data_IF_536658341433
#
_entry.id   IF_536658341433
#
_cell.length_a   1.000
_cell.length_b   1.000
_cell.length_c   1.000
_cell.angle_alpha   90.00
_cell.angle_beta   90.00
_cell.angle_gamma   90.00
#
_symmetry.space_group_name_H-M   'P 1'
#
loop_
_entity.id
_entity.type
_entity.pdbx_description
1 polymer ?
#
# COMPACT_ATOMS: atom_id res chain seq x y z
N UNK A 1 11.50 -22.50 -5.57
CA UNK A 1 11.04 -20.91 -5.89
C UNK A 1 11.78 -20.50 -4.37
N UNK A 2 12.38 -19.70 -4.24
CA UNK A 2 12.94 -19.11 -3.30
C UNK A 2 11.92 -18.13 -2.22
N UNK A 3 11.23 -18.45 -1.11
CA UNK A 3 10.55 -17.18 -0.60
C UNK A 3 11.26 -16.19 0.26
N UNK A 4 11.30 -15.09 0.15
CA UNK A 4 11.39 -14.21 0.77
C UNK A 4 11.30 -14.15 2.32
N UNK A 5 12.37 -13.20 3.15
CA UNK A 5 11.29 -12.55 4.52
C UNK A 5 10.43 -11.67 4.13
N UNK A 6 10.98 -10.64 2.87
CA UNK A 6 10.54 -9.52 2.71
C UNK A 6 8.81 -9.83 2.44
N UNK A 7 8.91 -10.50 1.37
CA UNK A 7 7.15 -11.25 0.68
C UNK A 7 6.24 -11.71 1.89
N UNK A 8 7.05 -12.76 2.51
CA UNK A 8 6.37 -13.57 3.77
C UNK A 8 6.25 -13.07 4.54
N UNK A 9 6.62 -12.06 5.07
CA UNK A 9 6.31 -10.71 6.18
C UNK A 9 4.52 -9.84 5.65
N UNK A 10 4.83 -9.61 4.11
CA UNK A 10 3.19 -8.82 4.17
C UNK A 10 2.69 -9.42 3.18
N UNK A 11 2.76 -10.41 2.71
CA UNK A 11 1.71 -11.32 2.04
C UNK A 11 1.53 -13.00 2.26
N UNK A 12 2.29 -13.46 3.37
CA UNK A 12 1.95 -14.75 3.65
C UNK A 12 2.92 -15.56 3.09
N UNK A 13 2.36 -16.95 3.29
CA UNK A 13 2.96 -18.13 2.52
C UNK A 13 3.03 -17.97 1.24
N UNK A 14 3.94 -18.04 0.25
CA UNK A 14 4.43 -17.64 -1.49
C UNK A 14 3.43 -18.92 -1.57
N UNK A 15 2.31 -18.60 -2.78
CA UNK A 15 1.89 -19.12 -3.68
C UNK A 15 2.36 -18.86 -4.93
N UNK A 16 2.22 -19.02 -6.38
CA UNK A 16 1.99 -18.36 -7.41
C UNK A 16 0.91 -17.67 -7.88
N UNK A 17 0.04 -18.16 -7.37
CA UNK A 17 -1.14 -17.20 -7.49
C UNK A 17 -1.38 -16.00 -6.86
N UNK A 18 -1.12 -15.83 -5.49
CA UNK A 18 -1.09 -14.78 -4.76
C UNK A 18 0.30 -13.78 -5.45
N UNK A 19 1.54 -14.67 -5.47
CA UNK A 19 2.75 -13.77 -6.12
C UNK A 19 2.57 -12.97 -7.47
N UNK A 20 1.27 -13.67 -8.04
CA UNK A 20 0.68 -13.05 -9.32
C UNK A 20 0.01 -11.97 -8.92
N UNK A 21 -1.02 -12.20 -8.15
CA UNK A 21 -1.53 -11.14 -7.84
C UNK A 21 -1.06 -9.69 -7.52
N UNK A 22 -0.10 -10.04 -6.37
CA UNK A 22 0.89 -8.85 -6.23
C UNK A 22 1.72 -8.10 -6.91
N UNK A 23 2.59 -8.92 -7.91
CA UNK A 23 3.14 -8.40 -9.15
C UNK A 23 2.34 -7.81 -9.82
N UNK A 24 1.19 -8.18 -10.34
CA UNK A 24 0.68 -7.47 -11.08
C UNK A 24 0.20 -5.92 -10.60
N UNK A 25 -0.20 -5.87 -9.31
CA UNK A 25 -0.61 -4.80 -8.81
C UNK A 25 0.41 -3.52 -8.94
N UNK A 26 1.70 -3.97 -8.36
CA UNK A 26 2.84 -3.37 -8.48
C UNK A 26 3.50 -3.38 -10.20
N UNK A 27 3.43 -3.61 -11.33
CA UNK A 27 3.62 -3.65 -12.35
C UNK A 27 2.66 -2.63 -12.97
N UNK A 28 0.97 -2.89 -12.48
CA UNK A 28 0.35 -1.52 -13.09
C UNK A 28 0.50 0.23 -12.12
N UNK A 29 0.74 -0.36 -10.92
CA UNK A 29 1.05 0.65 -9.97
C UNK A 29 3.11 1.92 -10.67
N UNK A 30 3.55 0.84 -11.19
CA UNK A 30 4.86 0.98 -11.83
C UNK A 30 4.61 1.89 -13.21
N UNK A 31 3.79 1.47 -13.64
CA UNK A 31 3.54 1.83 -14.92
C UNK A 31 2.78 3.46 -14.94
N UNK A 32 2.27 3.97 -13.74
CA UNK A 32 1.68 5.28 -13.32
C UNK A 32 2.48 6.31 -13.26
N UNK A 33 1.97 7.39 -13.68
CA UNK A 33 2.98 8.70 -13.02
C UNK A 33 2.63 9.38 -12.16
N UNK A 34 2.78 9.63 -10.73
CA UNK A 34 2.79 9.98 -9.56
C UNK A 34 2.95 11.53 -9.40
N UNK A 35 3.56 11.96 -10.81
CA UNK A 35 3.36 13.55 -10.52
C UNK A 35 2.63 14.17 -11.59
N UNK A 36 1.60 12.91 -12.47
CA UNK A 36 0.76 13.56 -12.78
C UNK A 36 -0.56 13.11 -12.49
N UNK A 37 -0.27 13.01 -11.30
CA UNK A 37 -1.97 12.65 -10.05
C UNK A 37 -1.89 14.26 -9.41
N UNK A 38 -3.33 14.42 -9.63
CA UNK A 38 -4.02 15.53 -8.52
C UNK A 38 -3.75 15.52 -7.20
N UNK A 39 -3.56 15.93 -6.72
CA UNK A 39 -3.13 16.37 -5.57
C UNK A 39 -4.20 17.55 -4.55
N UNK A 40 -5.42 16.62 -4.03
CA UNK A 40 -6.25 17.82 -3.29
C UNK A 40 -5.65 17.90 -1.85
N UNK A 41 -5.38 19.18 -0.88
CA UNK A 41 -5.02 19.34 -0.23
C UNK A 41 -5.69 19.96 1.01
N UNK A 42 -6.56 20.33 0.90
CA UNK A 42 -8.18 20.61 1.08
C UNK A 42 -8.32 19.55 2.77
N UNK A 43 -8.40 18.60 2.87
CA UNK A 43 -8.44 17.79 3.84
C UNK A 43 -7.58 18.13 5.11
N UNK A 44 -7.93 18.27 6.31
CA UNK A 44 -7.68 18.74 7.39
C UNK A 44 -7.90 17.98 8.58
N UNK A 45 -8.15 16.75 8.19
CA UNK A 45 -8.20 15.78 9.45
C UNK A 45 -6.75 15.59 10.30
N UNK A 46 -6.67 15.49 11.48
CA UNK A 46 -5.46 15.28 12.32
C UNK A 46 -4.32 14.04 12.23
N UNK A 47 -6.04 12.94 11.87
CA UNK A 47 -5.42 11.44 12.03
C UNK A 47 -5.24 10.55 10.88
N UNK A 48 -6.02 11.42 9.83
CA UNK A 48 -5.94 10.67 8.64
C UNK A 48 -4.79 11.18 7.64
N UNK A 49 -4.16 10.27 6.84
CA UNK A 49 -2.77 10.90 6.05
C UNK A 49 -3.40 10.89 4.74
N UNK A 50 -4.11 10.52 3.89
CA UNK A 50 -4.65 10.54 2.86
C UNK A 50 -6.05 9.75 2.29
N UNK A 51 -6.57 9.77 1.72
CA UNK A 51 -7.75 8.78 0.94
C UNK A 51 -7.72 9.25 -0.67
N UNK A 52 -8.48 8.19 -1.13
CA UNK A 52 -8.83 8.03 -3.07
C UNK A 52 -10.35 7.28 -3.03
N UNK A 53 -10.97 7.82 -4.01
CA UNK A 53 -11.80 7.02 -4.36
C UNK A 53 -11.40 6.22 -5.38
N UNK A 54 -11.84 4.73 -5.19
CA UNK A 54 -11.44 4.24 -6.26
C UNK A 54 -11.60 3.79 -7.51
N UNK A 55 -12.82 3.91 -8.27
CA UNK A 55 -12.64 4.46 -9.55
C UNK A 55 -12.38 5.87 -9.95
N UNK A 56 -11.53 6.77 -9.30
CA UNK A 56 -11.55 8.36 -9.56
C UNK A 56 -10.40 8.20 -9.40
N UNK A 57 -9.29 7.82 -10.51
CA UNK A 57 -8.23 7.05 -11.03
C UNK A 57 -7.22 8.48 -10.79
N UNK A 58 -5.91 8.44 -10.44
CA UNK A 58 -5.43 9.51 -10.14
C UNK A 58 -5.56 10.51 -9.60
N UNK A 59 -6.40 10.69 -8.30
CA UNK A 59 -6.99 11.78 -7.73
C UNK A 59 -6.77 11.52 -6.21
N UNK A 60 -5.68 12.29 -5.72
CA UNK A 60 -5.50 11.92 -3.91
C UNK A 60 -5.58 12.97 -3.16
N UNK A 61 -6.25 12.76 -2.19
CA UNK A 61 -6.81 13.81 -0.99
C UNK A 61 -5.89 13.66 0.00
N UNK A 62 -5.01 14.92 0.40
CA UNK A 62 -4.07 15.05 1.44
C UNK A 62 -4.55 15.40 2.71
N UNK A 63 -4.41 14.68 3.94
CA UNK A 63 -4.72 15.09 5.00
C UNK A 63 -3.87 15.90 6.25
N UNK A 64 -4.25 16.19 7.41
CA UNK A 64 -2.94 16.35 7.98
C UNK A 64 -1.93 15.56 8.82
N UNK A 65 -2.04 14.46 8.71
CA UNK A 65 -0.79 13.80 9.08
C UNK A 65 0.15 12.87 7.79
N UNK A 66 -0.24 13.32 6.66
CA UNK A 66 0.51 12.86 5.79
C UNK A 66 1.70 14.68 5.69
N UNK A 67 1.28 15.40 6.42
CA UNK A 67 2.22 16.66 5.91
C UNK A 67 3.57 16.34 7.14
N UNK A 68 3.26 15.83 8.43
CA UNK A 68 3.53 15.06 9.49
C UNK A 68 4.50 14.20 8.65
N UNK A 69 4.71 13.24 7.89
CA UNK A 69 5.21 11.85 7.84
C UNK A 69 6.68 12.53 6.91
N UNK A 70 7.79 11.69 7.41
CA UNK A 70 8.74 11.80 6.81
C UNK A 70 8.36 11.43 5.39
N UNK A 71 9.67 11.21 4.35
CA UNK A 71 9.25 11.43 3.03
C UNK A 71 9.70 10.39 2.66
N UNK A 72 10.16 9.28 3.05
CA UNK A 72 10.57 7.95 3.13
C UNK A 72 10.93 6.93 4.55
N UNK A 73 10.51 5.62 4.73
CA UNK A 73 10.88 5.24 6.24
C UNK A 73 9.61 4.60 6.67
N UNK A 74 8.99 4.09 7.44
CA UNK A 74 7.98 3.66 8.01
C UNK A 74 6.95 4.69 8.07
N UNK A 75 5.77 4.21 7.21
CA UNK A 75 4.77 5.00 7.33
C UNK A 75 4.96 6.72 6.74
N UNK A 76 5.53 6.69 5.71
CA UNK A 76 6.34 7.81 4.96
C UNK A 76 5.37 8.33 3.90
N UNK A 77 5.58 9.76 3.11
CA UNK A 77 4.88 10.30 2.32
C UNK A 77 4.95 9.14 0.95
N UNK A 78 5.70 8.57 0.54
CA UNK A 78 6.11 7.72 -0.33
C UNK A 78 5.03 6.10 -0.10
N UNK A 79 5.26 6.30 1.08
CA UNK A 79 4.66 4.61 1.44
C UNK A 79 3.27 4.73 1.70
N UNK A 80 2.37 6.25 1.53
CA UNK A 80 1.13 6.66 1.79
C UNK A 80 0.84 6.51 -0.03
N UNK A 81 1.55 7.35 -0.49
CA UNK A 81 1.02 7.45 -2.04
C UNK A 81 1.42 5.73 -2.78
N UNK A 82 1.70 4.78 -2.09
CA UNK A 82 1.62 3.62 -2.59
C UNK A 82 0.47 2.78 -2.63
N UNK A 83 -0.01 3.33 -0.99
CA UNK A 83 -1.21 2.85 -0.51
C UNK A 83 -2.11 3.28 -1.62
N UNK A 84 -2.29 4.49 -1.37
CA UNK A 84 -3.61 5.00 -1.79
C UNK A 84 -3.50 4.86 -3.63
N UNK A 85 -2.21 4.36 -4.09
CA UNK A 85 -2.32 4.23 -5.60
C UNK A 85 -3.01 2.95 -5.53
N UNK A 86 -2.51 1.66 -5.07
CA UNK A 86 -3.00 0.54 -4.70
C UNK A 86 -4.87 0.32 -5.12
N UNK A 87 -5.06 1.27 -4.27
CA UNK A 87 -6.75 1.39 -4.05
C UNK A 87 -7.71 1.59 -5.28
N UNK A 88 -6.93 2.22 -6.18
CA UNK A 88 -7.60 2.52 -7.27
C UNK A 88 -7.87 0.67 -8.07
N UNK A 89 -9.05 0.73 -8.74
CA UNK A 89 -9.19 -0.17 -9.49
C UNK A 89 -8.68 -0.75 -10.73
N UNK A 90 -8.29 0.26 -10.95
CA UNK A 90 -6.94 -0.24 -12.39
C UNK A 90 -6.11 -0.61 -11.60
N UNK A 91 -5.61 -0.80 -10.37
CA UNK A 91 -3.84 -1.03 -9.78
C UNK A 91 -4.24 -2.06 -9.50
N UNK A 92 -5.67 -2.56 -9.09
CA UNK A 92 -5.73 -3.88 -7.96
C UNK A 92 -7.02 -3.26 -7.26
N UNK A 93 -7.73 -2.87 -6.86
CA UNK A 93 -8.64 -2.29 -6.19
C UNK A 93 -8.42 -2.63 -4.74
N UNK A 94 -7.48 -2.73 -3.97
CA UNK A 94 -6.77 -3.08 -2.59
C UNK A 94 -8.00 -2.16 -1.57
N UNK A 95 -8.13 -2.95 -0.40
CA UNK A 95 -8.88 -2.37 0.58
C UNK A 95 -8.10 -2.38 1.85
N UNK A 96 -9.03 -1.59 2.83
CA UNK A 96 -8.50 -1.71 4.06
C UNK A 96 -8.89 -2.56 5.17
N UNK A 97 -8.44 -3.32 5.26
CA UNK A 97 -8.70 -4.69 6.03
C UNK A 97 -8.05 -4.80 7.25
N UNK A 98 -6.57 -4.01 7.15
CA UNK A 98 -5.47 -3.69 8.35
C UNK A 98 -5.01 -2.95 8.43
N UNK A 99 -4.88 -2.02 9.57
CA UNK A 99 -3.76 -0.56 9.23
C UNK A 99 -2.32 -0.90 10.45
N UNK A 100 -1.46 -0.52 10.01
CA UNK A 100 -0.65 -0.32 11.03
C UNK A 100 0.39 -1.63 10.61
N UNK A 101 1.68 -2.02 10.78
CA UNK A 101 2.55 -3.10 10.22
C UNK A 101 2.53 -4.00 11.44
N UNK A 102 1.94 -3.81 12.51
CA UNK A 102 1.39 -5.54 13.51
C UNK A 102 0.20 -5.90 12.76
N UNK A 103 -0.69 -5.49 12.52
CA UNK A 103 -1.90 -5.47 11.99
C UNK A 103 -1.73 -6.09 10.70
N UNK A 104 -1.61 -5.61 9.93
CA UNK A 104 -0.75 -5.77 8.40
C UNK A 104 0.30 -7.24 8.29
N UNK A 105 1.30 -7.60 9.48
CA UNK A 105 1.38 -8.56 9.84
C UNK A 105 0.36 -9.66 10.45
N UNK A 106 -0.20 -9.58 10.73
CA UNK A 106 -1.27 -10.00 11.57
C UNK A 106 -2.31 -10.79 10.58
N UNK A 107 -2.58 -9.97 9.51
CA UNK A 107 -3.56 -10.51 8.68
C UNK A 107 -2.91 -11.47 7.47
N UNK A 108 -1.75 -11.71 7.38
CA UNK A 108 -0.73 -12.64 7.08
C UNK A 108 -0.88 -13.77 7.32
N UNK A 109 -1.45 -14.24 8.68
CA UNK A 109 -1.41 -15.31 9.10
C UNK A 109 -2.93 -15.55 9.43
N UNK A 110 -3.99 -14.74 9.47
CA UNK A 110 -5.00 -14.74 9.60
C UNK A 110 -6.04 -15.22 8.27
N UNK A 111 -5.77 -14.32 7.18
CA UNK A 111 -6.32 -14.37 6.03
C UNK A 111 -5.17 -14.05 4.55
N UNK A 112 -4.49 -14.87 4.38
CA UNK A 112 -3.27 -14.45 3.42
C UNK A 112 -3.85 -13.97 2.00
N UNK A 113 -5.54 -14.14 1.67
CA UNK A 113 -6.08 -13.60 0.51
C UNK A 113 -6.19 -12.17 0.90
N UNK A 114 -6.70 -11.69 2.07
CA UNK A 114 -6.71 -10.48 2.68
C UNK A 114 -5.56 -9.79 2.55
N UNK A 115 -4.36 -10.56 3.13
CA UNK A 115 -3.21 -9.37 3.33
C UNK A 115 -2.89 -9.15 1.83
N UNK A 116 -3.03 -9.92 0.32
CA UNK A 116 -2.46 -9.37 -0.81
C UNK A 116 -3.53 -8.58 -1.46
N UNK A 117 -4.61 -8.42 -0.86
CA UNK A 117 -5.32 -6.92 -1.37
C UNK A 117 -5.33 -6.03 -0.32
N UNK A 118 -4.67 -5.88 0.94
CA UNK A 118 -4.53 -4.69 1.77
C UNK A 118 -3.65 -3.67 1.37
N UNK A 119 -4.26 -2.56 1.64
CA UNK A 119 -3.43 -1.65 0.92
C UNK A 119 -1.82 -1.39 2.17
N UNK A 120 -2.22 -1.48 3.66
CA UNK A 120 -1.04 -0.93 4.21
C UNK A 120 0.03 -2.60 3.84
N UNK A 121 -0.39 -3.41 3.64
CA UNK A 121 0.49 -4.84 3.19
C UNK A 121 1.48 -4.16 1.94
N UNK A 122 0.96 -3.73 1.35
CA UNK A 122 1.49 -2.99 -0.09
C UNK A 122 2.42 -2.05 -0.05
N UNK A 123 2.17 -1.19 1.03
CA UNK A 123 3.00 0.11 1.80
C UNK A 123 3.71 -0.44 2.33
N UNK A 124 3.82 -1.22 3.18
CA UNK A 124 4.76 -2.01 4.21
C UNK A 124 5.71 -2.62 3.11
N UNK A 125 5.28 -3.91 2.49
CA UNK A 125 6.36 -4.26 1.28
C UNK A 125 7.18 -3.04 0.46
N UNK A 126 6.52 -1.94 0.17
CA UNK A 126 7.46 -1.11 -0.34
C UNK A 126 8.22 -0.26 0.12
N UNK A 127 7.55 -0.32 1.55
CA UNK A 127 8.84 0.99 2.57
C UNK A 127 9.77 -0.02 2.57
N UNK A 128 9.74 -1.28 3.17
CA UNK A 128 10.62 -1.90 3.36
C UNK A 128 11.49 -1.90 4.51
N UNK A 129 10.86 -1.48 5.62
CA UNK A 129 11.49 -0.82 6.65
C UNK A 129 10.92 -1.18 8.46
N UNK A 130 11.84 -1.99 8.88
CA UNK A 130 13.32 -2.38 8.86
C UNK A 130 13.48 -3.40 7.63
N UNK A 131 14.25 -3.01 6.89
CA UNK A 131 14.61 -4.14 5.74
C UNK A 131 14.97 -5.33 5.71
N UNK A 132 14.36 -5.76 4.91
CA UNK A 132 14.47 -7.79 4.85
C UNK A 132 14.67 -8.13 3.51
N UNK A 133 15.36 -9.11 3.49
CA UNK A 133 15.90 -9.51 2.40
C UNK A 133 14.86 -10.61 1.54
#
# INVERSE_FOLDING_TARGET
MATSSRYTTWFGSYTSSHHNTVLSHYTKMNGNNYSSFTYDCTCTDPSTYAYVYPDNFGHIYLCSAFWQAPTTGTDSKGGTLVHESSHFTCNGGTQDYAYGQSDAKNLTKKDPAEAIMNADNHEYFAENHPSQS
#
